data_IF_324760947581
#
_entry.id   IF_324760947581
#
_cell.length_a   1.000
_cell.length_b   1.000
_cell.length_c   1.000
_cell.angle_alpha   90.00
_cell.angle_beta   90.00
_cell.angle_gamma   90.00
#
_symmetry.space_group_name_H-M   'P 1'
#
loop_
_entity.id
_entity.type
_entity.pdbx_description
1 polymer ?
#
# COMPACT_ATOMS: atom_id res chain seq x y z
N UNK A 1 18.53 12.26 -9.49
CA UNK A 1 19.79 12.06 -8.61
C UNK A 1 20.49 12.04 -9.49
N UNK A 2 21.49 12.94 -9.91
CA UNK A 2 22.70 12.67 -10.93
C UNK A 2 24.18 12.34 -10.38
N UNK A 3 24.22 12.65 -8.64
CA UNK A 3 25.77 12.22 -7.88
C UNK A 3 25.02 12.31 -6.52
N UNK A 4 25.88 11.81 -5.97
CA UNK A 4 25.57 11.41 -4.23
C UNK A 4 25.36 12.54 -3.81
N UNK A 5 26.26 13.61 -3.97
CA UNK A 5 25.67 15.23 -3.03
C UNK A 5 24.42 15.60 -3.18
N UNK A 6 23.86 15.06 -4.50
CA UNK A 6 22.21 15.76 -4.32
C UNK A 6 21.36 14.27 -4.04
N UNK A 7 21.71 13.21 -3.98
CA UNK A 7 21.11 12.07 -3.05
C UNK A 7 21.54 12.85 -2.06
N UNK A 8 22.18 13.05 -0.68
CA UNK A 8 22.75 13.09 0.87
C UNK A 8 21.51 14.31 1.30
N UNK A 9 21.88 15.44 0.07
CA UNK A 9 21.06 17.01 0.27
C UNK A 9 19.25 16.07 0.53
N UNK A 10 18.88 15.51 -0.15
CA UNK A 10 17.56 14.94 -0.57
C UNK A 10 17.11 14.29 0.70
N UNK A 11 18.10 13.69 1.07
CA UNK A 11 17.94 12.51 2.59
C UNK A 11 17.86 13.68 3.96
N UNK A 12 18.87 14.62 3.51
CA UNK A 12 19.14 15.80 4.87
C UNK A 12 17.65 16.24 4.54
N UNK A 13 17.23 16.54 3.47
CA UNK A 13 15.76 17.52 3.53
C UNK A 13 14.70 16.81 4.03
N UNK A 14 14.65 15.15 4.01
CA UNK A 14 13.90 14.17 4.12
C UNK A 14 13.88 14.32 5.53
N UNK A 15 14.95 14.16 6.09
CA UNK A 15 15.00 13.99 7.55
C UNK A 15 15.01 15.23 8.67
N UNK A 16 15.16 15.94 7.97
CA UNK A 16 14.48 17.62 8.57
C UNK A 16 12.95 17.81 8.93
N UNK A 17 12.32 17.40 7.94
CA UNK A 17 10.70 17.51 7.59
C UNK A 17 10.15 16.44 8.59
N UNK A 18 11.13 14.95 9.16
CA UNK A 18 10.45 13.93 9.54
C UNK A 18 10.86 14.47 11.24
N UNK A 19 12.08 14.37 11.28
CA UNK A 19 12.01 15.37 12.98
C UNK A 19 11.25 16.13 12.83
N UNK A 20 10.92 17.48 12.19
CA UNK A 20 10.45 18.51 12.66
C UNK A 20 8.48 18.13 13.15
N UNK A 21 8.04 16.37 12.85
CA UNK A 21 6.59 15.80 13.40
C UNK A 21 7.38 15.19 14.28
N UNK A 22 8.16 14.51 15.08
CA UNK A 22 8.09 13.30 16.37
C UNK A 22 9.34 13.32 16.98
N UNK A 23 9.10 14.71 17.52
CA UNK A 23 9.62 14.66 19.30
C UNK A 23 9.40 14.20 20.13
N UNK A 24 8.57 13.02 19.91
CA UNK A 24 8.35 11.78 20.95
C UNK A 24 8.91 10.45 21.26
N UNK A 25 9.57 10.11 19.91
CA UNK A 25 9.16 8.66 19.76
C UNK A 25 11.32 8.58 19.77
N UNK A 26 12.31 9.46 20.21
CA UNK A 26 13.82 9.11 19.72
C UNK A 26 14.32 8.16 20.97
N UNK A 27 14.09 7.56 22.02
CA UNK A 27 14.93 7.31 22.99
C UNK A 27 14.63 5.43 22.92
N UNK A 28 13.95 4.77 22.29
CA UNK A 28 13.73 2.94 22.40
C UNK A 28 14.33 2.61 21.21
N UNK A 29 14.17 3.48 20.12
CA UNK A 29 14.14 2.59 18.65
C UNK A 29 15.41 3.02 18.20
N UNK A 30 16.54 3.85 18.79
CA UNK A 30 18.01 4.38 18.19
C UNK A 30 18.68 3.01 18.04
N UNK A 31 18.56 1.76 18.21
CA UNK A 31 19.27 0.62 18.08
C UNK A 31 19.15 -0.51 17.08
N UNK A 32 18.02 -0.14 16.51
CA UNK A 32 17.32 -0.98 14.90
C UNK A 32 16.68 0.10 13.63
N UNK A 33 17.17 0.89 13.13
CA UNK A 33 16.97 1.98 12.54
C UNK A 33 17.61 0.90 11.21
N UNK A 34 16.37 0.95 10.01
CA UNK A 34 16.92 0.25 9.06
C UNK A 34 16.74 1.21 7.62
N UNK A 35 17.30 1.16 6.40
CA UNK A 35 16.92 1.42 5.57
C UNK A 35 16.79 0.95 3.77
N UNK A 36 15.80 1.15 3.39
CA UNK A 36 16.49 0.95 2.12
C UNK A 36 16.26 1.78 0.77
N UNK A 37 17.37 1.33 0.26
CA UNK A 37 17.92 2.12 -0.62
C UNK A 37 17.44 1.78 -2.32
N UNK A 38 16.41 1.83 -3.48
CA UNK A 38 15.81 1.61 -4.16
C UNK A 38 16.80 2.44 -5.62
N UNK A 39 17.99 1.69 -5.91
CA UNK A 39 18.14 1.45 -7.79
C UNK A 39 16.70 1.68 -8.71
N UNK A 40 16.56 2.12 -9.20
CA UNK A 40 15.46 2.23 -10.55
C UNK A 40 15.97 2.19 -11.82
N UNK A 41 15.45 1.62 -12.59
CA UNK A 41 16.43 1.30 -13.94
C UNK A 41 16.58 2.32 -14.75
N UNK A 42 18.08 2.28 -15.12
CA UNK A 42 18.56 3.75 -15.71
C UNK A 42 18.35 3.56 -17.45
N UNK A 43 18.18 4.50 -18.13
CA UNK A 43 18.57 4.44 -19.69
C UNK A 43 19.45 4.01 -20.31
N UNK A 44 20.37 3.51 -19.52
CA UNK A 44 22.06 3.15 -20.08
C UNK A 44 22.18 2.22 -18.72
N UNK A 45 23.05 1.12 -19.24
CA UNK A 45 23.81 -0.30 -18.63
C UNK A 45 25.31 0.46 -18.15
N UNK A 46 25.44 0.44 -17.00
CA UNK A 46 26.89 0.24 -16.43
C UNK A 46 27.53 -1.61 -16.39
N UNK A 47 28.82 -1.36 -16.41
CA UNK A 47 28.93 -2.91 -15.82
C UNK A 47 28.64 -3.25 -14.86
N UNK A 48 28.41 -4.56 -14.10
CA UNK A 48 27.76 -5.26 -12.87
C UNK A 48 28.79 -4.83 -11.90
N UNK A 49 29.95 -5.24 -12.32
CA UNK A 49 30.91 -4.49 -10.67
C UNK A 49 31.40 -2.94 -10.77
N UNK A 50 30.82 -2.34 -11.50
CA UNK A 50 31.05 -0.81 -11.78
C UNK A 50 29.27 -0.04 -10.90
N UNK A 51 28.47 -1.22 -11.43
CA UNK A 51 27.07 -0.68 -10.78
C UNK A 51 27.06 -1.27 -9.24
N UNK A 52 27.39 -2.02 -8.23
CA UNK A 52 27.68 -2.56 -7.63
C UNK A 52 28.43 -1.48 -6.73
N UNK A 53 30.08 -1.43 -7.17
CA UNK A 53 30.54 -0.57 -6.21
C UNK A 53 29.68 0.70 -6.42
N UNK A 54 29.46 1.43 -7.27
CA UNK A 54 28.25 2.84 -6.98
C UNK A 54 27.09 2.66 -6.42
N UNK A 55 26.20 1.45 -6.00
CA UNK A 55 25.47 1.50 -5.01
C UNK A 55 26.03 1.12 -4.03
N UNK A 56 27.39 0.67 -3.29
CA UNK A 56 28.15 0.60 -2.09
C UNK A 56 27.75 1.94 -1.93
N UNK A 57 29.12 2.85 -2.56
CA UNK A 57 29.25 4.04 -2.23
C UNK A 57 28.15 4.66 -1.46
N UNK A 58 26.73 4.39 -2.58
CA UNK A 58 25.36 5.42 -2.28
C UNK A 58 25.00 4.79 -0.65
N UNK A 59 25.21 3.64 -0.58
CA UNK A 59 24.35 2.68 0.54
C UNK A 59 25.34 3.69 2.24
N UNK A 60 26.51 3.71 1.78
CA UNK A 60 27.47 4.42 2.94
C UNK A 60 27.36 5.70 2.89
N UNK A 61 27.10 6.29 1.80
CA UNK A 61 26.07 7.81 2.36
C UNK A 61 25.20 8.27 2.44
N UNK A 62 23.86 7.36 2.59
CA UNK A 62 22.69 7.31 3.20
C UNK A 62 23.39 7.14 4.53
N UNK A 63 24.27 6.01 4.75
CA UNK A 63 24.35 5.43 6.24
C UNK A 63 25.11 6.37 7.10
N UNK A 64 25.98 7.19 6.88
CA UNK A 64 26.69 8.37 6.98
C UNK A 64 25.33 9.50 7.39
N UNK A 65 24.45 10.10 6.62
CA UNK A 65 23.20 10.98 6.31
C UNK A 65 22.89 10.77 7.77
N UNK A 66 21.93 9.28 7.68
CA UNK A 66 21.01 8.93 8.27
C UNK A 66 21.67 8.18 9.96
N UNK A 67 22.76 8.14 10.21
CA UNK A 67 23.71 7.69 11.74
C UNK A 67 23.57 6.68 11.92
N UNK A 68 23.80 5.76 11.05
CA UNK A 68 22.93 4.40 11.24
C UNK A 68 24.78 3.46 10.94
N UNK A 69 24.55 2.04 10.58
CA UNK A 69 25.53 1.15 10.01
C UNK A 69 24.89 1.25 8.31
N UNK A 70 26.23 0.87 7.68
CA UNK A 70 26.05 0.62 6.13
C UNK A 70 25.14 -0.92 5.86
N UNK A 71 25.58 -1.75 7.22
CA UNK A 71 24.57 -3.05 7.05
C UNK A 71 23.05 -2.70 7.04
N UNK A 72 23.03 -1.50 7.59
CA UNK A 72 21.89 -1.38 7.86
C UNK A 72 20.48 -0.92 6.72
N UNK A 73 21.74 -0.86 5.08
CA UNK A 73 21.04 -0.39 4.14
C UNK A 73 20.61 -0.93 3.75
N UNK A 74 19.43 -1.72 3.20
CA UNK A 74 18.94 -2.89 2.27
C UNK A 74 19.30 -1.98 1.23
N UNK A 75 19.71 -2.87 -0.18
CA UNK A 75 19.79 -2.53 -1.70
C UNK A 75 18.76 -3.36 -2.37
N UNK A 76 18.11 -2.79 -3.05
CA UNK A 76 17.01 -3.37 -4.21
C UNK A 76 16.93 -2.53 -5.21
N UNK A 77 17.18 -3.34 -6.41
CA UNK A 77 16.42 -2.97 -7.79
C UNK A 77 15.15 -2.78 -8.16
N UNK A 78 14.70 -1.85 -8.58
CA UNK A 78 13.63 -1.84 -8.91
C UNK A 78 13.69 -1.68 -11.01
N UNK A 79 13.65 -2.77 -11.34
CA UNK A 79 13.29 -2.78 -12.85
C UNK A 79 11.56 -2.63 -13.40
N UNK A 80 11.58 -2.10 -14.35
CA UNK A 80 10.11 -1.96 -14.95
C UNK A 80 9.51 -3.53 -14.66
N UNK A 81 8.67 -4.20 -14.43
CA UNK A 81 7.82 -5.46 -14.36
C UNK A 81 7.10 -5.65 -15.09
N UNK A 82 7.71 -6.80 -15.65
CA UNK A 82 7.28 -7.14 -16.87
C UNK A 82 6.54 -8.64 -16.63
N UNK A 83 5.68 -8.63 -16.61
CA UNK A 83 4.51 -9.82 -15.81
C UNK A 83 4.43 -10.46 -14.63
N UNK A 84 5.11 -11.86 -13.47
CA UNK A 84 4.37 -12.02 -12.52
C UNK A 84 5.59 -11.72 -11.51
N UNK A 85 6.51 -11.10 -12.17
CA UNK A 85 7.77 -11.34 -11.03
C UNK A 85 7.96 -10.23 -10.01
N UNK A 86 6.22 -9.41 -9.91
CA UNK A 86 5.99 -8.71 -9.04
C UNK A 86 6.17 -9.57 -7.20
N UNK A 87 6.02 -10.71 -7.09
CA UNK A 87 5.89 -11.76 -6.17
C UNK A 87 7.07 -12.60 -5.99
N UNK A 88 8.27 -12.31 -6.72
CA UNK A 88 9.24 -13.40 -6.58
C UNK A 88 10.21 -12.97 -5.07
N UNK A 89 10.49 -14.00 -4.82
CA UNK A 89 11.11 -14.05 -3.48
C UNK A 89 12.38 -13.73 -3.70
N UNK A 90 13.44 -12.69 -3.62
CA UNK A 90 15.06 -12.58 -3.89
C UNK A 90 15.71 -13.62 -2.28
N UNK A 91 15.91 -14.54 -3.31
CA UNK A 91 17.40 -15.08 -1.81
C UNK A 91 18.15 -14.40 -1.25
N UNK A 92 17.72 -13.42 -0.17
CA UNK A 92 19.03 -12.73 0.12
C UNK A 92 19.99 -13.56 1.38
N UNK A 93 21.05 -13.39 1.50
CA UNK A 93 21.82 -14.64 2.94
C UNK A 93 21.12 -14.19 3.80
N UNK A 94 20.84 -12.35 4.01
CA UNK A 94 20.70 -11.84 5.38
C UNK A 94 19.46 -11.67 5.26
N UNK A 95 17.60 -12.38 5.67
CA UNK A 95 16.89 -12.09 5.56
C UNK A 95 16.54 -10.60 7.01
N UNK A 96 16.40 -9.72 6.84
CA UNK A 96 15.95 -8.73 7.48
C UNK A 96 14.72 -8.21 7.60
N UNK A 97 13.93 -8.86 9.14
CA UNK A 97 12.37 -8.92 9.10
C UNK A 97 12.23 -8.40 10.61
N UNK A 98 11.29 -7.28 10.77
CA UNK A 98 10.41 -6.83 12.12
C UNK A 98 9.39 -6.31 12.69
N UNK A 99 9.12 -5.50 13.02
CA UNK A 99 7.51 -5.11 13.07
C UNK A 99 7.98 -3.27 13.39
N UNK A 100 7.16 -2.80 12.48
CA UNK A 100 7.33 -1.40 12.57
C UNK A 100 5.96 -0.66 13.12
N UNK A 101 5.66 0.64 14.03
CA UNK A 101 4.63 0.96 14.48
C UNK A 101 4.12 2.57 13.37
N UNK A 102 2.90 2.25 13.23
CA UNK A 102 2.47 3.41 12.69
C UNK A 102 1.22 3.78 13.67
N UNK A 103 0.94 5.14 14.58
CA UNK A 103 -0.21 5.29 14.50
C UNK A 103 -0.49 4.45 15.79
N UNK A 104 0.10 3.90 16.54
CA UNK A 104 0.09 2.91 17.38
C UNK A 104 -0.54 1.42 16.80
N UNK A 105 -0.77 1.41 15.60
CA UNK A 105 -0.63 0.16 15.13
C UNK A 105 0.90 -0.56 15.06
N UNK A 106 0.61 -1.71 15.23
CA UNK A 106 1.98 -2.84 14.60
C UNK A 106 1.75 -3.47 13.30
N UNK A 107 2.93 -3.09 12.80
CA UNK A 107 3.04 -4.21 11.41
C UNK A 107 4.16 -4.54 11.30
N UNK A 108 3.94 -5.61 10.68
CA UNK A 108 4.82 -6.51 10.28
C UNK A 108 5.94 -6.33 9.07
N UNK A 109 6.81 -6.18 8.87
CA UNK A 109 7.87 -5.62 7.43
C UNK A 109 8.74 -6.48 7.44
N UNK A 110 8.85 -6.77 5.99
CA UNK A 110 10.30 -7.73 5.26
C UNK A 110 11.12 -6.86 4.52
N UNK A 111 12.15 -6.22 5.19
CA UNK A 111 13.11 -5.61 4.06
C UNK A 111 13.86 -5.79 3.28
N UNK A 112 13.95 -7.71 2.88
CA UNK A 112 14.50 -8.55 1.89
C UNK A 112 14.36 -9.56 1.23
N UNK A 113 13.07 -10.15 1.53
CA UNK A 113 12.79 -11.09 0.72
C UNK A 113 12.03 -10.83 -0.14
N UNK A 114 11.37 -9.30 -0.40
CA UNK A 114 10.03 -8.85 -1.69
C UNK A 114 10.48 -7.34 -1.47
N UNK A 115 10.08 -7.08 -3.00
CA UNK A 115 10.58 -5.86 -3.42
C UNK A 115 9.63 -4.66 -2.75
N UNK A 116 8.67 -5.34 -2.24
CA UNK A 116 7.87 -4.07 -1.63
C UNK A 116 7.60 -4.26 0.24
N UNK A 117 7.86 -3.77 1.01
CA UNK A 117 8.42 -3.83 2.62
C UNK A 117 7.24 -4.23 3.49
N UNK A 118 5.62 -3.88 3.01
CA UNK A 118 4.75 -4.81 3.43
C UNK A 118 4.08 -3.40 4.29
N UNK A 119 4.39 -2.32 3.81
CA UNK A 119 3.63 -1.14 4.49
C UNK A 119 3.83 -0.23 3.23
N UNK A 120 3.12 0.74 2.84
CA UNK A 120 2.88 1.69 1.72
C UNK A 120 2.47 3.02 2.76
N UNK A 121 3.57 3.86 3.06
CA UNK A 121 3.86 5.10 3.68
C UNK A 121 2.83 6.05 3.10
N UNK A 122 2.73 6.43 2.48
CA UNK A 122 1.95 7.28 1.57
C UNK A 122 0.54 7.26 2.08
N UNK A 123 0.17 5.85 2.00
CA UNK A 123 -1.24 5.88 2.48
C UNK A 123 -1.93 6.06 4.22
N UNK A 124 -0.96 6.89 4.59
CA UNK A 124 -0.99 6.59 6.36
C UNK A 124 -2.20 8.12 6.66
N UNK A 125 -2.47 8.98 5.58
CA UNK A 125 -3.49 10.01 6.21
C UNK A 125 -4.93 9.15 5.58
N UNK A 126 -4.67 8.38 4.54
CA UNK A 126 -6.07 7.54 4.00
C UNK A 126 -6.45 6.32 5.10
N UNK A 127 -5.44 5.56 5.74
CA UNK A 127 -5.58 4.63 6.75
C UNK A 127 -6.08 5.77 8.57
N UNK A 128 -5.52 6.69 8.78
CA UNK A 128 -5.90 7.22 9.89
C UNK A 128 -7.56 7.57 9.70
N UNK A 129 -7.91 8.50 8.01
CA UNK A 129 -9.67 8.58 7.73
C UNK A 129 -10.40 7.26 7.82
N UNK A 130 -9.79 5.98 6.94
CA UNK A 130 -10.27 4.69 7.27
C UNK A 130 -11.02 4.24 8.67
N UNK A 131 -10.23 4.36 9.67
CA UNK A 131 -10.24 4.32 11.00
C UNK A 131 -11.05 4.95 11.95
N UNK A 132 -11.21 6.70 11.74
CA UNK A 132 -12.39 7.63 12.07
C UNK A 132 -13.66 6.96 11.64
N UNK A 133 -14.24 6.69 10.72
CA UNK A 133 -15.21 6.16 9.62
C UNK A 133 -15.57 4.67 9.70
N UNK A 134 -14.69 3.98 10.60
CA UNK A 134 -15.24 2.32 10.35
C UNK A 134 -15.68 2.21 11.69
N UNK A 135 -16.45 2.73 12.67
CA UNK A 135 -17.10 2.20 13.46
C UNK A 135 -18.39 1.93 13.35
N UNK A 136 -18.82 0.65 14.25
CA UNK A 136 -19.79 -0.15 14.12
C UNK A 136 -20.25 -0.91 12.04
N UNK A 137 -19.54 -0.19 11.42
CA UNK A 137 -19.19 -1.00 10.16
C UNK A 137 -18.91 -2.12 9.13
N UNK A 138 -20.04 -2.40 8.62
CA UNK A 138 -18.99 -3.29 7.72
C UNK A 138 -18.13 -3.15 6.81
N UNK A 139 -16.78 -3.43 6.27
CA UNK A 139 -16.03 -2.79 5.46
C UNK A 139 -15.33 -3.78 4.68
N UNK A 140 -15.32 -3.79 3.76
CA UNK A 140 -14.42 -4.37 2.48
C UNK A 140 -13.20 -3.48 1.88
N UNK A 141 -12.08 -4.65 2.09
CA UNK A 141 -10.75 -4.12 1.51
C UNK A 141 -10.41 -5.29 0.38
N UNK A 142 -10.20 -4.06 -0.75
CA UNK A 142 -9.65 -4.92 -2.42
C UNK A 142 -8.26 -4.76 -2.87
N UNK A 143 -8.32 -5.86 -2.68
CA UNK A 143 -6.06 -5.81 -3.35
C UNK A 143 -5.60 -5.36 -2.10
N UNK A 144 -6.28 -6.23 -0.94
CA UNK A 144 -6.17 -5.82 0.14
C UNK A 144 -4.24 -5.82 0.65
N UNK A 145 -3.51 -6.89 -0.06
CA UNK A 145 -2.08 -6.51 -0.06
C UNK A 145 -1.72 -7.63 1.75
N UNK A 146 -1.01 -6.67 2.13
CA UNK A 146 -0.60 -7.30 4.15
C UNK A 146 -1.78 -6.79 4.95
N UNK A 147 -2.87 -6.42 4.58
CA UNK A 147 -3.92 -5.76 4.88
C UNK A 147 -3.85 -4.31 5.91
N UNK A 148 -3.45 -3.77 5.75
CA UNK A 148 -2.98 -2.57 6.63
C UNK A 148 -4.38 -1.64 6.56
N UNK A 149 -4.68 -1.62 5.96
CA UNK A 149 -6.00 -1.12 5.76
C UNK A 149 -6.99 -1.37 6.84
N UNK A 150 -7.30 -2.81 6.36
CA UNK A 150 -8.02 -3.81 7.51
C UNK A 150 -7.50 -3.59 9.17
N UNK A 151 -6.15 -3.30 9.02
CA UNK A 151 -6.13 -3.31 10.96
C UNK A 151 -6.59 -1.99 11.27
N UNK A 152 -7.04 -0.95 10.58
CA UNK A 152 -7.37 0.31 10.61
C UNK A 152 -8.52 0.15 10.64
N UNK A 153 -9.42 -0.33 10.26
CA UNK A 153 -10.39 -0.39 9.93
C UNK A 153 -11.64 -1.35 11.52
N UNK A 154 -10.53 -2.38 11.61
CA UNK A 154 -10.61 -3.12 13.01
C UNK A 154 -10.22 -2.05 14.47
N UNK A 155 -9.48 -1.21 14.15
CA UNK A 155 -8.92 -0.13 15.57
C UNK A 155 -10.25 0.71 15.32
N UNK A 156 -10.35 1.07 14.51
CA UNK A 156 -12.06 2.22 13.99
C UNK A 156 -13.14 1.56 14.84
N UNK A 157 -13.05 0.25 15.45
CA UNK A 157 -14.30 -0.38 15.76
C UNK A 157 -15.46 -0.93 14.36
N UNK A 158 -14.87 -2.23 13.29
CA UNK A 158 -15.38 -2.11 12.52
C UNK A 158 -16.36 -3.36 13.07
N UNK A 159 -17.28 -3.34 12.61
CA UNK A 159 -18.52 -4.69 13.21
C UNK A 159 -17.94 -5.87 12.20
N UNK A 160 -17.43 -5.32 10.76
CA UNK A 160 -17.21 -6.84 10.09
C UNK A 160 -16.00 -6.04 9.13
N UNK A 161 -14.75 -7.15 8.85
CA UNK A 161 -13.47 -6.90 7.64
C UNK A 161 -13.50 -8.00 6.87
N UNK A 162 -13.71 -7.86 5.65
CA UNK A 162 -13.57 -8.77 4.98
C UNK A 162 -12.13 -8.08 3.59
N UNK A 163 -11.52 -8.72 3.93
CA UNK A 163 -10.21 -8.26 2.77
C UNK A 163 -9.86 -9.31 1.68
N UNK A 164 -9.96 -9.38 0.25
CA UNK A 164 -9.92 -9.89 -0.45
C UNK A 164 -8.09 -9.54 -1.32
N UNK A 165 -7.57 -11.01 -1.66
CA UNK A 165 -6.22 -10.64 -2.40
C UNK A 165 -5.96 -12.25 -2.88
N UNK A 166 -5.25 -11.91 -4.09
CA UNK A 166 -5.14 -13.44 -5.23
C UNK A 166 -3.70 -13.72 -3.95
N UNK A 167 -3.37 -13.19 -3.25
CA UNK A 167 -1.94 -14.16 -3.06
C UNK A 167 -2.18 -14.62 -1.39
N UNK A 168 -2.51 -15.98 -1.43
CA UNK A 168 -2.02 -16.48 -0.07
C UNK A 168 -1.13 -16.04 0.68
N UNK A 169 0.05 -16.09 0.17
CA UNK A 169 0.74 -14.70 1.09
C UNK A 169 0.66 -13.96 1.86
N UNK A 170 0.21 -12.64 0.85
CA UNK A 170 -0.75 -11.49 1.46
C UNK A 170 -1.15 -11.41 2.73
N UNK A 171 -2.84 -12.71 2.26
CA UNK A 171 -3.42 -12.52 2.95
C UNK A 171 -2.89 -13.47 4.47
N UNK A 172 -1.93 -14.31 4.26
CA UNK A 172 -1.41 -14.40 5.80
C UNK A 172 -0.48 -13.47 6.44
N UNK A 173 -0.19 -12.86 5.76
CA UNK A 173 0.59 -11.44 6.46
C UNK A 173 -0.69 -10.58 6.76
N UNK A 174 -1.33 -10.51 6.22
CA UNK A 174 -2.78 -9.08 6.46
C UNK A 174 -3.40 -10.03 7.90
N UNK A 175 -3.07 -11.58 8.06
CA UNK A 175 -3.78 -11.96 9.17
C UNK A 175 -2.77 -11.75 10.44
N UNK A 176 -1.43 -12.05 10.20
CA UNK A 176 -0.35 -11.59 11.07
C UNK A 176 -0.36 -10.56 11.70
N UNK A 177 -0.85 -9.30 10.75
CA UNK A 177 -0.74 -7.50 10.81
C UNK A 177 -2.43 -7.58 12.00
N UNK A 178 -3.10 -8.06 11.33
CA UNK A 178 -4.41 -7.73 12.38
C UNK A 178 -4.11 -8.81 14.40
N UNK A 179 -3.96 -9.98 14.12
CA UNK A 179 -3.22 -10.60 15.29
C UNK A 179 -2.06 -10.20 16.11
N UNK A 180 -1.68 -8.77 15.55
CA UNK A 180 -0.38 -8.40 16.22
C UNK A 180 -1.14 -7.62 16.88
N UNK A 181 -2.03 -6.52 16.28
CA UNK A 181 -2.88 -5.41 17.12
C UNK A 181 -3.98 -5.89 17.43
N UNK A 182 -4.02 -7.86 18.05
CA UNK A 182 -4.86 -7.71 19.45
C UNK A 182 -6.50 -8.43 18.13
N UNK A 183 -6.88 -8.42 16.96
CA UNK A 183 -7.37 -8.78 16.06
C UNK A 183 -7.60 -10.24 15.36
N UNK A 184 -8.29 -11.06 16.24
CA UNK A 184 -7.91 -12.35 15.87
C UNK A 184 -9.38 -13.21 15.58
N UNK A 185 -10.54 -12.37 16.01
CA UNK A 185 -11.97 -13.11 15.59
C UNK A 185 -12.02 -13.74 14.18
N UNK A 186 -12.28 -14.51 13.81
CA UNK A 186 -12.39 -15.24 12.83
C UNK A 186 -13.95 -15.29 11.98
N UNK A 187 -14.95 -14.74 12.50
CA UNK A 187 -16.28 -14.38 11.83
C UNK A 187 -16.54 -12.79 12.01
N UNK A 188 -15.44 -12.06 12.47
CA UNK A 188 -15.92 -10.50 12.55
C UNK A 188 -14.50 -10.41 11.26
N UNK A 189 -13.12 -10.87 11.30
CA UNK A 189 -12.34 -10.97 10.40
C UNK A 189 -12.08 -11.71 9.48
N UNK A 190 -12.78 -11.44 8.45
CA UNK A 190 -12.23 -12.66 7.09
C UNK A 190 -11.40 -11.97 5.56
N UNK A 191 -10.19 -13.33 5.49
CA UNK A 191 -9.84 -13.21 4.45
C UNK A 191 -10.10 -14.15 3.14
N UNK A 192 -10.63 -13.64 2.37
CA UNK A 192 -11.20 -14.04 0.91
C UNK A 192 -9.62 -14.59 -0.09
N UNK A 193 -9.23 -15.80 -0.32
CA UNK A 193 -8.47 -15.44 -1.55
C UNK A 193 -9.44 -15.51 -3.29
N UNK A 194 -9.03 -15.11 -3.79
CA UNK A 194 -9.41 -14.58 -4.93
C UNK A 194 -8.93 -13.58 -6.33
N UNK A 195 -9.32 -14.38 -7.38
CA UNK A 195 -9.23 -13.12 -8.08
C UNK A 195 -10.18 -11.88 -7.93
N UNK A 196 -9.99 -10.88 -7.36
CA UNK A 196 -10.78 -9.52 -7.01
C UNK A 196 -11.49 -9.61 -8.45
N UNK A 197 -11.28 -9.01 -9.52
CA UNK A 197 -11.87 -8.88 -10.91
C UNK A 197 -13.10 -9.62 -10.81
N UNK A 198 -12.61 -11.15 -10.92
CA UNK A 198 -14.02 -12.16 -11.04
C UNK A 198 -14.91 -12.18 -9.69
N UNK A 199 -14.15 -12.06 -8.47
CA UNK A 199 -14.76 -12.08 -7.15
C UNK A 199 -15.50 -11.07 -6.99
N UNK A 200 -15.39 -9.61 -7.61
CA UNK A 200 -16.20 -8.07 -7.79
C UNK A 200 -17.27 -8.37 -8.37
N UNK A 201 -17.01 -8.89 -9.23
CA UNK A 201 -18.54 -9.04 -10.64
C UNK A 201 -19.12 -10.24 -10.22
N UNK A 202 -18.89 -11.39 -9.57
CA UNK A 202 -19.72 -12.77 -8.93
C UNK A 202 -20.51 -11.84 -7.78
N UNK A 203 -20.11 -11.36 -6.78
CA UNK A 203 -20.37 -10.81 -5.63
C UNK A 203 -21.60 -9.58 -5.61
N UNK A 204 -20.95 -8.42 -6.71
CA UNK A 204 -22.07 -7.40 -7.40
C UNK A 204 -23.17 -7.65 -7.53
N UNK A 205 -23.68 -8.69 -8.55
CA UNK A 205 -23.92 -9.42 -9.08
C UNK A 205 -25.41 -9.91 -8.02
N UNK A 206 -25.08 -10.68 -7.12
CA UNK A 206 -25.89 -11.42 -6.47
C UNK A 206 -25.84 -11.40 -4.95
N UNK A 207 -25.30 -9.87 -4.45
CA UNK A 207 -25.49 -9.81 -2.84
C UNK A 207 -26.23 -9.15 -2.50
N UNK A 208 -26.98 -10.12 -1.14
CA UNK A 208 -27.92 -10.01 -0.07
C UNK A 208 -28.01 -8.40 0.50
N UNK A 209 -28.76 -7.75 0.69
CA UNK A 209 -28.78 -6.73 1.22
C UNK A 209 -28.45 -6.28 2.59
N UNK A 210 -28.61 -7.26 3.20
CA UNK A 210 -27.98 -7.69 4.65
C UNK A 210 -26.29 -7.91 4.96
N UNK A 211 -25.98 -8.16 3.86
CA UNK A 211 -24.48 -8.46 3.43
C UNK A 211 -23.46 -7.24 2.55
N UNK A 212 -24.49 -6.39 2.61
CA UNK A 212 -23.59 -5.53 1.67
C UNK A 212 -23.02 -4.52 2.76
N UNK A 213 -22.06 -3.28 2.55
CA UNK A 213 -20.87 -3.13 2.98
C UNK A 213 -21.20 -1.22 2.83
N UNK A 214 -20.38 -0.87 4.48
CA UNK A 214 -20.59 0.66 4.08
C UNK A 214 -19.51 1.32 4.14
N UNK A 215 -18.31 0.87 3.83
CA UNK A 215 -16.89 1.48 3.33
C UNK A 215 -16.37 0.28 2.70
N UNK A 216 -16.03 0.65 1.82
CA UNK A 216 -14.89 -0.20 0.35
C UNK A 216 -13.67 0.56 -0.01
N UNK A 217 -12.69 -0.34 0.63
CA UNK A 217 -11.77 0.28 -0.08
C UNK A 217 -10.96 -0.35 -1.31
N UNK A 218 -10.56 0.28 -2.45
CA UNK A 218 -10.15 -0.51 -3.84
C UNK A 218 -9.14 0.80 -4.28
N UNK A 219 -8.02 -0.31 -3.69
CA UNK A 219 -6.70 0.04 -4.58
C UNK A 219 -5.77 -1.30 -5.07
N UNK A 220 -6.12 -0.87 -6.54
CA UNK A 220 -5.84 -2.23 -7.16
C UNK A 220 -3.90 -1.57 -7.57
N UNK A 221 -3.44 -2.72 -8.32
CA UNK A 221 -2.04 -2.70 -8.59
C UNK A 221 -2.20 -1.79 -10.20
N UNK A 222 -1.22 -0.80 -10.85
CA UNK A 222 -1.57 -0.51 -12.46
C UNK A 222 -1.61 -1.74 -13.33
N UNK A 223 -0.95 -2.62 -13.14
CA UNK A 223 -1.39 -3.95 -14.04
C UNK A 223 -1.22 -5.26 -13.26
N UNK A 224 -1.88 -5.99 -13.31
CA UNK A 224 -2.04 -7.35 -12.59
C UNK A 224 -1.77 -8.45 -14.14
N UNK A 225 -0.71 -8.92 -13.98
CA UNK A 225 -0.84 -10.45 -14.90
C UNK A 225 -0.20 -11.48 -14.52
N UNK A 226 -1.14 -12.34 -13.51
CA UNK A 226 -0.96 -12.87 -12.91
C UNK A 226 -1.35 -14.21 -13.81
N UNK A 227 -0.43 -15.37 -13.57
CA UNK A 227 -0.44 -17.20 -14.35
C UNK A 227 -1.98 -17.88 -14.09
N UNK A 228 -2.60 -17.49 -13.22
CA UNK A 228 -3.59 -18.02 -12.67
C UNK A 228 -5.13 -17.35 -12.75
N UNK A 229 -4.94 -16.15 -13.70
CA UNK A 229 -6.10 -15.02 -14.27
C UNK A 229 -5.61 -15.52 -15.72
N UNK A 230 -6.80 -15.37 -16.13
CA UNK A 230 -7.47 -15.06 -17.92
C UNK A 230 -7.46 -13.76 -18.00
N UNK A 231 -7.65 -12.47 -17.47
CA UNK A 231 -8.15 -11.74 -17.35
C UNK A 231 -7.03 -10.62 -16.72
N UNK A 232 -6.34 -9.99 -17.87
CA UNK A 232 -5.37 -8.78 -16.81
C UNK A 232 -5.86 -7.78 -17.06
N UNK A 233 -5.85 -7.51 -15.55
CA UNK A 233 -5.90 -6.03 -15.13
C UNK A 233 -5.22 -4.58 -15.80
N UNK A 234 -5.69 -3.87 -16.27
CA UNK A 234 -5.11 -2.50 -16.87
C UNK A 234 -6.05 -1.02 -16.08
N UNK A 235 -5.60 -0.73 -15.20
CA UNK A 235 -6.49 -0.01 -14.23
C UNK A 235 -6.82 1.18 -15.03
N UNK A 236 -6.00 1.96 -15.97
CA UNK A 236 -6.61 3.21 -16.75
C UNK A 236 -7.67 2.79 -17.89
N UNK A 237 -7.87 1.25 -17.69
CA UNK A 237 -8.64 0.83 -18.82
C UNK A 237 -9.90 0.30 -18.06
N UNK A 238 -9.95 -0.40 -16.92
CA UNK A 238 -10.94 -1.57 -16.14
C UNK A 238 -11.64 -0.87 -14.55
N UNK A 239 -11.26 0.42 -14.71
CA UNK A 239 -11.15 1.36 -13.21
C UNK A 239 -12.97 1.41 -13.25
N UNK A 240 -13.88 2.16 -14.32
CA UNK A 240 -14.88 2.49 -14.27
C UNK A 240 -16.11 1.16 -13.64
N UNK A 241 -15.55 -0.04 -14.63
CA UNK A 241 -16.37 -1.50 -14.20
C UNK A 241 -16.19 -1.64 -13.01
N UNK A 242 -14.51 -1.66 -12.44
CA UNK A 242 -14.67 -2.10 -10.53
C UNK A 242 -15.08 -1.00 -9.54
N UNK A 243 -14.98 -0.01 -10.45
CA UNK A 243 -16.12 1.15 -9.30
C UNK A 243 -17.22 0.70 -9.42
N UNK A 244 -18.32 0.67 -10.55
CA UNK A 244 -19.47 0.17 -10.68
C UNK A 244 -19.85 -0.62 -9.57
N UNK A 245 -18.95 -1.94 -9.70
CA UNK A 245 -19.19 -3.63 -8.92
C UNK A 245 -18.94 -2.87 -7.50
N UNK A 246 -18.37 -1.95 -7.29
CA UNK A 246 -18.14 -1.40 -6.18
C UNK A 246 -19.43 -0.63 -5.32
N UNK A 247 -20.00 -0.08 -5.70
CA UNK A 247 -21.09 0.79 -5.73
C UNK A 247 -22.15 0.08 -5.73
N UNK A 248 -22.29 -0.78 -6.15
CA UNK A 248 -23.50 -2.07 -6.56
C UNK A 248 -23.16 -2.87 -4.70
N UNK A 249 -22.40 -3.15 -4.29
CA UNK A 249 -21.52 -3.36 -2.97
C UNK A 249 -22.06 -2.73 -2.15
N UNK A 250 -22.75 -1.19 -1.75
CA UNK A 250 -22.51 -0.37 -1.16
C UNK A 250 -24.07 -0.55 -0.34
N UNK A 251 -24.01 -0.47 0.67
CA UNK A 251 -25.15 0.24 1.84
C UNK A 251 -25.58 1.50 0.89
N UNK A 252 -26.71 2.21 1.27
CA UNK A 252 -27.20 2.91 1.30
C UNK A 252 -25.99 4.36 2.28
N UNK A 253 -25.70 5.34 1.47
CA UNK A 253 -25.08 6.42 2.67
C UNK A 253 -23.37 5.69 2.56
N UNK A 254 -23.13 4.32 2.02
CA UNK A 254 -21.74 3.86 1.89
C UNK A 254 -20.80 4.58 1.13
N UNK A 255 -19.45 4.21 1.41
CA UNK A 255 -18.13 5.34 0.68
C UNK A 255 -17.61 4.20 0.23
N UNK A 256 -16.81 4.55 -0.89
CA UNK A 256 -15.59 3.53 -1.54
C UNK A 256 -14.47 4.78 -1.82
N UNK A 257 -14.00 4.48 -1.21
CA UNK A 257 -12.12 4.97 -1.30
C UNK A 257 -11.48 4.22 -2.36
N UNK A 258 -11.53 4.68 -4.17
CA UNK A 258 -11.00 4.42 -5.09
C UNK A 258 -9.70 5.22 -4.82
N UNK A 259 -8.34 4.30 -5.01
CA UNK A 259 -7.25 5.19 -4.61
C UNK A 259 -6.27 4.15 -6.37
N UNK A 260 -4.95 5.03 -6.71
CA UNK A 260 -4.27 4.33 -7.55
C UNK A 260 -3.22 5.30 -7.89
N UNK A 261 -1.85 4.06 -8.23
CA UNK A 261 -0.68 4.78 -8.48
C UNK A 261 -0.13 5.05 -9.85
N UNK A 262 -1.16 4.67 -10.68
CA UNK A 262 -1.41 5.13 -12.28
C UNK A 262 -1.42 6.77 -12.82
N UNK A 263 -0.05 7.38 -13.08
CA UNK A 263 0.22 8.88 -13.41
C UNK A 263 -0.45 9.10 -14.55
N UNK A 264 -1.01 7.92 -15.58
CA UNK A 264 -1.93 7.84 -16.56
C UNK A 264 -3.15 7.60 -16.42
N UNK A 265 -3.92 7.27 -15.55
CA UNK A 265 -5.25 7.37 -15.68
C UNK A 265 -5.80 8.70 -15.53
N UNK A 266 -6.71 8.20 -16.73
CA UNK A 266 -8.03 9.80 -17.07
C UNK A 266 -9.55 8.95 -16.39
N UNK A 267 -9.29 9.85 -15.38
CA UNK A 267 -10.44 9.78 -14.06
C UNK A 267 -11.87 10.71 -15.26
N UNK A 268 -12.90 9.64 -15.19
CA UNK A 268 -13.86 10.75 -15.81
C UNK A 268 -15.23 10.64 -15.03
N UNK A 269 -15.69 11.60 -14.44
CA UNK A 269 -16.50 11.34 -13.54
C UNK A 269 -18.31 10.91 -14.50
N UNK A 270 -17.87 11.15 -15.90
CA UNK A 270 -19.80 11.05 -16.03
C UNK A 270 -19.66 9.22 -16.04
N UNK A 271 -18.95 8.85 -16.26
CA UNK A 271 -18.48 7.25 -16.27
C UNK A 271 -18.87 6.27 -14.78
N UNK A 272 -19.43 7.58 -13.69
CA UNK A 272 -19.55 7.03 -12.41
C UNK A 272 -21.28 6.62 -12.54
N UNK A 273 -21.69 5.95 -11.68
CA UNK A 273 -22.85 5.62 -11.06
C UNK A 273 -23.79 6.60 -10.93
N UNK A 274 -25.09 6.97 -11.43
CA UNK A 274 -25.76 8.05 -11.47
C UNK A 274 -26.21 8.90 -10.22
N UNK A 275 -26.34 7.52 -8.93
CA UNK A 275 -26.64 7.81 -7.80
C UNK A 275 -25.68 8.11 -7.08
N UNK A 276 -24.46 8.68 -6.98
CA UNK A 276 -23.36 8.90 -6.40
C UNK A 276 -22.92 10.36 -6.57
N UNK A 277 -21.65 10.56 -5.07
CA UNK A 277 -21.42 11.92 -5.23
C UNK A 277 -19.96 11.78 -4.92
N UNK A 278 -18.89 12.46 -5.90
CA UNK A 278 -17.27 11.69 -6.27
C UNK A 278 -16.76 13.45 -5.83
N UNK A 279 -15.55 12.76 -4.50
CA UNK A 279 -14.69 14.07 -3.99
C UNK A 279 -13.30 13.60 -4.54
N UNK A 280 -12.45 14.49 -5.26
CA UNK A 280 -11.25 14.25 -5.63
C UNK A 280 -10.49 14.26 -3.54
N UNK A 281 -9.62 13.73 -3.45
CA UNK A 281 -9.47 13.57 -2.13
C UNK A 281 -7.59 13.78 -2.51
N UNK A 282 -7.13 13.49 -3.00
CA UNK A 282 -5.40 13.47 -3.68
C UNK A 282 -4.68 13.90 -3.04
N UNK A 283 -5.08 15.99 -2.50
CA UNK A 283 -4.35 16.39 -2.12
C UNK A 283 -4.61 16.49 -0.76
N UNK A 284 -5.69 16.07 0.19
CA UNK A 284 -5.56 15.44 1.57
C UNK A 284 -4.87 14.01 1.55
N UNK A 285 -4.91 13.18 0.78
CA UNK A 285 -4.49 11.75 1.62
C UNK A 285 -2.85 11.88 1.39
N UNK A 286 -2.55 12.92 0.57
CA UNK A 286 -0.65 12.82 0.94
C UNK A 286 -0.12 12.86 1.84
N UNK A 287 0.84 12.84 2.66
CA UNK A 287 1.02 13.05 3.84
C UNK A 287 2.57 14.03 3.16
N UNK A 288 2.54 14.54 3.98
CA UNK A 288 3.69 15.53 4.19
C UNK A 288 5.34 15.48 3.43
N UNK A 289 5.86 14.30 4.11
CA UNK A 289 7.14 13.65 3.55
C UNK A 289 6.88 13.20 2.18
N UNK A 290 5.80 12.94 1.52
CA UNK A 290 5.39 12.72 0.06
C UNK A 290 4.53 14.07 -0.82
N UNK A 291 5.06 15.21 -0.20
CA UNK A 291 4.39 16.11 -0.72
C UNK A 291 5.11 16.52 -2.18
N UNK A 292 4.83 16.65 -2.86
CA UNK A 292 5.50 17.05 -4.17
C UNK A 292 5.74 16.13 -5.10
N UNK A 293 5.52 14.81 -4.75
CA UNK A 293 4.95 13.05 -5.48
C UNK A 293 4.16 13.37 -6.21
N UNK A 294 3.90 12.45 -6.84
CA UNK A 294 2.63 11.77 -7.39
C UNK A 294 2.58 10.02 -6.87
N UNK A 295 2.66 10.14 -5.76
CA UNK A 295 2.70 8.86 -5.32
C UNK A 295 1.06 8.32 -5.25
N UNK A 296 0.40 8.63 -5.21
CA UNK A 296 -1.09 8.21 -5.62
C UNK A 296 -1.97 9.13 -5.86
N UNK A 297 -3.18 9.03 -6.60
CA UNK A 297 -4.92 9.90 -6.50
C UNK A 297 -5.40 8.73 -6.06
N UNK A 298 -6.40 9.57 -5.41
CA UNK A 298 -7.91 9.38 -4.44
C UNK A 298 -9.02 9.80 -4.20
N UNK A 299 -9.87 9.32 -4.89
CA UNK A 299 -11.21 9.30 -5.30
C UNK A 299 -12.08 9.46 -3.67
N UNK A 300 -12.96 9.86 -3.13
CA UNK A 300 -13.85 9.38 -2.42
C UNK A 300 -15.91 9.68 -3.12
N UNK A 301 -15.99 8.62 -3.09
CA UNK A 301 -17.30 7.99 -3.84
C UNK A 301 -18.07 8.14 -2.85
N UNK A 302 -19.43 8.38 -2.73
CA UNK A 302 -20.29 8.06 -1.97
C UNK A 302 -21.67 7.68 -2.82
N UNK A 303 -22.57 6.64 -2.01
CA UNK A 303 -23.61 6.64 -2.52
C UNK A 303 -24.97 7.06 -1.73
N UNK A 304 -25.81 7.45 -2.30
CA UNK A 304 -27.15 8.25 -1.94
C UNK A 304 -28.02 7.18 -1.48
#
# INVERSE_FOLDING_TARGET
IHNAKQCVEFIQKQNERIAANDATVESEIAERRFAVLYLYERPYKKAEDEEELWLSEMAQAAADVLGISADHIVKKERKPQKGANQYEKKYTKNIIKGNVQEQNQIFRIDLSTYLDTGLFFDHRPLRAKIRENAGKKRVLNLFCYTGSFSVYAAEGGASYVESVDLSNTYLSWAKDNLRLNGFSDAEKYVFTKADVIEWLEKKSAHIQEDKKFDLIILDPPTFSNSKSTENILDINRDWPVLVENCVKMLNPNGTLYFSTNSTKLSFDESKLPKNTECTDETQNSIPKDFEGTKCHRLWKIRLY
#
